data_IF_512174742107
#
_entry.id   IF_512174742107
#
_cell.length_a   1.000
_cell.length_b   1.000
_cell.length_c   1.000
_cell.angle_alpha   90.00
_cell.angle_beta   90.00
_cell.angle_gamma   90.00
#
_symmetry.space_group_name_H-M   'P 1'
#
loop_
_entity.id
_entity.type
_entity.pdbx_description
1 polymer ?
#
# COMPACT_ATOMS: atom_id res chain seq x y z
N UNK A 1 -9.97 9.88 -18.98
CA UNK A 1 -9.14 9.52 -19.06
C UNK A 1 -7.87 9.82 -19.76
N UNK A 2 -7.12 10.28 -20.15
CA UNK A 2 -5.91 10.47 -21.03
C UNK A 2 -5.02 9.69 -21.36
N UNK A 3 -4.89 8.99 -22.41
CA UNK A 3 -3.67 7.84 -22.25
C UNK A 3 -2.30 8.76 -23.04
N UNK A 4 -1.53 7.99 -22.07
CA UNK A 4 -0.04 8.76 -22.93
C UNK A 4 0.29 8.02 -24.01
N UNK A 5 -0.15 8.53 -25.50
CA UNK A 5 0.74 8.10 -26.59
C UNK A 5 2.04 8.10 -26.91
N UNK A 6 2.60 6.98 -27.08
CA UNK A 6 3.55 6.96 -27.83
C UNK A 6 4.01 5.59 -29.47
N UNK A 7 4.44 5.58 -30.02
CA UNK A 7 4.95 5.10 -31.27
C UNK A 7 5.67 3.90 -31.53
N UNK A 8 5.61 3.42 -31.87
CA UNK A 8 5.86 1.88 -31.79
C UNK A 8 7.75 1.67 -31.91
N UNK A 9 8.01 2.93 -32.46
CA UNK A 9 9.66 2.77 -32.35
C UNK A 9 10.01 3.26 -31.19
N UNK A 10 9.95 4.20 -30.11
CA UNK A 10 9.33 4.52 -29.11
C UNK A 10 8.96 3.71 -27.67
N UNK A 11 8.77 2.45 -27.81
CA UNK A 11 8.28 1.41 -26.58
C UNK A 11 9.24 1.55 -25.52
N UNK A 12 10.47 1.95 -25.95
CA UNK A 12 11.45 2.17 -23.98
C UNK A 12 10.96 2.84 -23.58
N UNK A 13 10.19 4.36 -24.02
CA UNK A 13 9.89 5.31 -23.36
C UNK A 13 8.53 4.50 -22.53
N UNK A 14 7.85 3.92 -22.64
CA UNK A 14 6.40 3.72 -21.65
C UNK A 14 7.20 2.95 -20.16
N UNK A 15 6.93 3.00 -19.20
CA UNK A 15 7.20 3.20 -17.76
C UNK A 15 7.27 1.64 -18.06
N UNK A 16 8.53 1.06 -16.42
CA UNK A 16 7.92 -0.30 -16.20
C UNK A 16 7.21 -0.44 -15.05
N UNK A 17 6.27 0.49 -14.35
CA UNK A 17 5.04 0.80 -13.69
C UNK A 17 4.09 -0.45 -13.84
N UNK A 18 3.09 -1.04 -12.86
CA UNK A 18 1.83 -1.32 -13.50
C UNK A 18 0.82 -0.83 -14.14
N UNK A 19 -0.23 -1.03 -15.09
CA UNK A 19 -0.89 -0.28 -15.49
C UNK A 19 -1.94 -0.93 -16.90
N UNK A 20 -2.62 -0.30 -17.72
CA UNK A 20 -2.89 -0.50 -18.80
C UNK A 20 -2.30 0.01 -19.63
N UNK A 21 -2.68 -0.90 -20.97
CA UNK A 21 -1.89 -0.20 -22.69
C UNK A 21 -3.02 -0.68 -23.00
N UNK A 22 -2.86 0.02 -24.19
CA UNK A 22 -4.14 -0.13 -25.60
C UNK A 22 -2.85 -0.03 -26.87
N UNK A 23 -3.79 -0.88 -27.53
CA UNK A 23 -2.82 -1.14 -28.96
C UNK A 23 -4.02 -0.85 -29.82
N UNK A 24 -3.70 0.86 -30.64
CA UNK A 24 -4.96 1.77 -31.25
C UNK A 24 -4.20 1.60 -32.68
N UNK A 25 -5.39 1.48 -33.70
CA UNK A 25 -5.00 1.86 -34.89
C UNK A 25 -5.06 3.24 -35.25
N UNK A 26 -5.03 3.39 -36.44
CA UNK A 26 -5.11 4.88 -37.17
C UNK A 26 -7.01 5.40 -36.56
N UNK A 27 -7.42 4.70 -36.55
CA UNK A 27 -9.04 4.93 -36.26
C UNK A 27 -9.53 5.07 -34.68
N UNK A 28 -9.32 3.41 -34.15
CA UNK A 28 -10.08 2.68 -32.89
C UNK A 28 -8.78 2.17 -32.44
N UNK A 29 -9.45 1.78 -30.94
CA UNK A 29 -8.34 1.19 -30.53
C UNK A 29 -8.76 -0.51 -30.43
N UNK A 30 -8.01 -1.59 -30.27
CA UNK A 30 -7.93 -2.71 -31.49
C UNK A 30 -7.70 -3.67 -29.92
N UNK A 31 -7.42 -3.29 -29.02
CA UNK A 31 -6.73 -4.36 -28.26
C UNK A 31 -6.72 -3.50 -26.87
N UNK A 32 -6.98 -3.41 -25.47
CA UNK A 32 -6.71 -3.12 -24.25
C UNK A 32 -6.18 -4.69 -23.31
N UNK A 33 -4.78 -4.08 -22.68
CA UNK A 33 -5.17 -4.98 -21.44
C UNK A 33 -3.87 -4.44 -20.55
N UNK A 34 -3.79 -5.11 -19.31
CA UNK A 34 -3.56 -4.97 -18.24
C UNK A 34 -1.82 -5.61 -18.16
N UNK A 35 -1.11 -5.17 -17.18
CA UNK A 35 0.73 -5.37 -17.03
C UNK A 35 1.14 -5.12 -15.66
N UNK A 36 1.98 -5.90 -15.37
CA UNK A 36 2.65 -5.09 -13.94
C UNK A 36 3.79 -4.50 -13.98
N UNK A 37 4.24 -4.95 -15.34
CA UNK A 37 5.56 -3.91 -15.78
C UNK A 37 4.60 -3.61 -17.74
N UNK A 38 3.95 -2.71 -17.71
CA UNK A 38 3.47 -2.38 -18.84
C UNK A 38 4.80 -2.32 -20.16
N UNK A 39 6.06 -1.27 -19.91
CA UNK A 39 7.23 -1.77 -20.91
C UNK A 39 7.57 -3.48 -21.19
N UNK A 40 7.66 -3.92 -20.10
CA UNK A 40 8.18 -5.98 -21.01
C UNK A 40 7.13 -6.07 -21.62
N UNK A 41 5.64 -5.82 -21.18
CA UNK A 41 4.49 -6.35 -21.19
C UNK A 41 4.20 -5.91 -23.01
N UNK A 42 4.09 -4.79 -23.01
CA UNK A 42 3.83 -4.09 -24.72
C UNK A 42 5.15 -4.68 -25.83
N UNK A 43 6.34 -4.83 -25.31
CA UNK A 43 7.73 -5.20 -26.05
C UNK A 43 7.43 -6.42 -25.82
N UNK A 44 6.74 -7.49 -24.94
CA UNK A 44 6.59 -9.14 -25.63
C UNK A 44 5.62 -9.15 -27.08
N UNK A 45 4.78 -8.35 -27.02
CA UNK A 45 3.67 -7.79 -28.36
C UNK A 45 4.20 -8.16 -29.58
N UNK A 46 5.16 -7.07 -29.80
CA UNK A 46 6.10 -6.82 -30.45
C UNK A 46 7.24 -8.20 -30.85
N UNK A 47 7.97 -8.67 -29.80
CA UNK A 47 9.16 -8.97 -29.98
C UNK A 47 8.36 -10.77 -29.93
N UNK A 48 7.90 -11.61 -29.48
CA UNK A 48 7.41 -12.44 -29.04
C UNK A 48 5.83 -12.74 -29.27
N UNK A 49 5.19 -12.50 -30.45
CA UNK A 49 3.81 -12.12 -30.94
C UNK A 49 3.31 -13.52 -30.58
N UNK A 50 2.35 -13.96 -29.53
CA UNK A 50 1.70 -15.31 -29.44
C UNK A 50 1.02 -15.27 -30.75
N UNK A 51 0.33 -16.22 -31.04
CA UNK A 51 -0.66 -16.41 -32.39
C UNK A 51 -1.47 -15.52 -32.35
N UNK A 52 -2.66 -14.93 -31.51
CA UNK A 52 -3.60 -13.79 -31.00
C UNK A 52 -2.98 -12.38 -31.24
N UNK A 53 -1.41 -12.50 -30.94
CA UNK A 53 -1.46 -10.82 -31.60
C UNK A 53 -1.01 -10.27 -32.81
N UNK A 54 -0.47 -11.91 -33.90
CA UNK A 54 -0.24 -11.66 -35.11
C UNK A 54 -2.01 -11.40 -35.70
N UNK A 55 -3.33 -11.29 -35.47
CA UNK A 55 -4.14 -10.90 -35.80
C UNK A 55 -3.97 -9.42 -36.08
N UNK A 56 -3.75 -8.40 -35.36
CA UNK A 56 -4.12 -7.29 -35.26
C UNK A 56 -2.66 -6.23 -34.96
N UNK A 57 -1.36 -7.05 -34.69
CA UNK A 57 -0.50 -6.55 -34.24
C UNK A 57 0.23 -5.17 -35.90
N UNK A 58 -0.37 -6.22 -36.92
CA UNK A 58 0.60 -4.99 -37.93
C UNK A 58 -0.94 -4.16 -38.32
N UNK A 59 -1.90 -4.14 -37.51
CA UNK A 59 -2.99 -2.99 -37.87
C UNK A 59 -2.67 -1.78 -36.59
N UNK A 60 -2.05 -1.73 -35.54
CA UNK A 60 -1.16 -0.93 -34.75
C UNK A 60 -1.20 0.25 -35.04
N UNK A 61 -0.95 1.21 -34.81
CA UNK A 61 0.11 2.42 -35.35
C UNK A 61 0.51 3.38 -33.79
N UNK A 62 0.06 3.49 -32.91
CA UNK A 62 0.22 3.59 -31.97
C UNK A 62 -0.12 3.17 -30.30
N UNK A 63 0.41 3.29 -29.25
CA UNK A 63 0.50 2.15 -28.20
C UNK A 63 -0.10 3.82 -27.21
N UNK A 64 -1.00 3.16 -26.68
CA UNK A 64 -1.16 4.18 -25.11
C UNK A 64 -1.50 3.64 -24.25
N UNK A 65 -0.66 3.97 -23.02
CA UNK A 65 -0.89 3.86 -21.90
C UNK A 65 -1.33 4.82 -20.72
N UNK A 66 -2.13 3.90 -19.58
CA UNK A 66 -2.07 4.71 -18.33
C UNK A 66 -1.71 3.77 -17.25
N UNK A 67 -0.74 4.58 -16.02
CA UNK A 67 -0.24 3.86 -15.17
C UNK A 67 -0.73 3.89 -14.48
N UNK A 68 -1.14 2.90 -13.39
CA UNK A 68 -1.83 2.76 -12.30
C UNK A 68 -1.06 2.25 -10.70
N UNK A 69 -1.18 2.86 -9.63
CA UNK A 69 -0.26 2.58 -8.97
C UNK A 69 0.27 0.66 -8.27
N UNK A 70 -1.10 0.09 -8.77
CA UNK A 70 -0.85 -0.98 -8.17
C UNK A 70 -1.39 -2.25 -9.42
N UNK A 71 -1.23 -3.71 -9.31
CA UNK A 71 -2.02 -4.13 -10.45
C UNK A 71 -3.64 -4.45 -9.95
N UNK A 72 -3.81 -4.46 -8.67
CA UNK A 72 -5.37 -3.85 -8.36
C UNK A 72 -5.95 -3.09 -9.40
N UNK A 73 -5.24 -1.88 -9.19
CA UNK A 73 -5.99 -0.86 -10.05
C UNK A 73 -5.57 -0.83 -11.59
N UNK A 74 -4.57 -1.62 -11.84
CA UNK A 74 -4.51 -2.06 -13.51
C UNK A 74 -6.11 -3.12 -13.89
N UNK A 75 -6.54 -4.16 -12.93
CA UNK A 75 -7.18 -4.99 -13.24
C UNK A 75 -8.60 -4.43 -13.46
N UNK A 76 -9.15 -3.12 -12.30
CA UNK A 76 -10.10 -2.31 -11.91
C UNK A 76 -10.40 -1.59 -13.26
N UNK A 77 -8.93 -0.76 -13.53
CA UNK A 77 -8.93 0.31 -15.06
C UNK A 77 -9.42 -0.60 -16.32
N UNK A 78 -8.56 -1.49 -16.19
CA UNK A 78 -8.46 -2.59 -17.51
C UNK A 78 -10.12 -2.99 -17.84
N UNK A 79 -11.21 -3.40 -16.75
CA UNK A 79 -12.01 -3.68 -16.93
C UNK A 79 -13.24 -2.40 -17.36
N UNK A 80 -13.07 -1.20 -16.59
CA UNK A 80 -13.93 -0.30 -16.92
C UNK A 80 -13.39 0.52 -18.61
N UNK A 81 -11.93 0.38 -18.62
CA UNK A 81 -11.78 0.60 -19.49
C UNK A 81 -12.23 -0.66 -21.65
N UNK A 82 -12.36 -1.46 -21.09
CA UNK A 82 -13.23 -2.64 -21.85
C UNK A 82 -14.50 -2.43 -21.78
N UNK A 83 -15.47 -2.35 -20.92
CA UNK A 83 -16.80 -2.07 -20.62
C UNK A 83 -16.61 -0.70 -21.46
N UNK A 84 -16.17 0.63 -21.44
CA UNK A 84 -16.23 1.36 -22.25
C UNK A 84 -16.17 1.46 -23.55
N UNK A 85 -14.72 1.03 -24.23
CA UNK A 85 -14.70 0.76 -25.48
C UNK A 85 -14.58 -0.29 -26.50
N UNK A 86 -14.88 -1.50 -25.65
CA UNK A 86 -15.05 -2.76 -26.15
C UNK A 86 -14.84 -2.96 -27.23
N UNK A 87 -12.87 -2.88 -27.11
CA UNK A 87 -11.94 -3.06 -28.40
C UNK A 87 -12.19 -4.66 -29.18
N UNK A 88 -12.53 -4.47 -30.46
CA UNK A 88 -12.65 -5.25 -31.28
C UNK A 88 -12.00 -6.97 -30.84
N UNK A 89 -10.59 -6.72 -30.47
CA UNK A 89 -10.10 -8.07 -30.75
C UNK A 89 -10.16 -8.22 -29.02
N UNK A 90 -10.63 -7.72 -28.45
CA UNK A 90 -10.66 -8.27 -26.53
C UNK A 90 -12.50 -8.79 -26.75
N UNK A 91 -13.22 -8.62 -27.59
CA UNK A 91 -14.51 -9.05 -28.54
C UNK A 91 -14.41 -10.43 -28.82
N UNK A 92 -13.67 -10.02 -30.42
CA UNK A 92 -13.99 -11.42 -31.54
C UNK A 92 -13.08 -12.46 -31.13
N UNK A 93 -12.11 -12.59 -30.28
CA UNK A 93 -11.38 -14.25 -29.54
C UNK A 93 -11.81 -14.80 -28.42
N UNK A 94 -13.58 -15.01 -28.26
CA UNK A 94 -13.59 -15.13 -26.68
C UNK A 94 -14.83 -16.02 -27.03
N UNK A 95 -15.07 -17.52 -26.73
CA UNK A 95 -16.45 -18.21 -26.25
C UNK A 95 -16.61 -17.29 -24.87
N UNK A 96 -18.34 -16.91 -24.91
CA UNK A 96 -18.73 -16.25 -23.33
C UNK A 96 -18.10 -16.98 -22.30
N UNK A 97 -17.64 -18.09 -22.11
CA UNK A 97 -17.30 -18.67 -20.72
C UNK A 97 -16.03 -17.99 -20.78
N UNK A 98 -15.18 -17.57 -21.48
CA UNK A 98 -13.78 -16.18 -20.75
C UNK A 98 -13.32 -14.98 -20.01
N UNK A 99 -14.82 -13.93 -20.28
CA UNK A 99 -14.91 -13.12 -19.11
C UNK A 99 -15.58 -13.87 -17.88
N UNK A 100 -14.84 -12.87 -16.92
CA UNK A 100 -15.26 -13.00 -15.46
C UNK A 100 -15.70 -11.66 -14.71
N UNK A 101 -17.16 -12.47 -13.98
CA UNK A 101 -18.05 -11.54 -13.46
C UNK A 101 -18.50 -11.70 -11.94
N UNK A 102 -18.15 -10.63 -11.19
CA UNK A 102 -18.64 -10.78 -9.91
C UNK A 102 -20.11 -10.71 -10.07
N UNK A 103 -20.96 -11.39 -9.42
CA UNK A 103 -22.41 -11.33 -9.03
C UNK A 103 -22.24 -11.31 -8.17
N UNK A 104 -23.40 -10.06 -8.03
CA UNK A 104 -24.38 -9.94 -6.49
C UNK A 104 -25.97 -10.01 -6.76
N UNK A 105 -26.14 -11.04 -5.88
CA UNK A 105 -27.51 -11.17 -5.99
C UNK A 105 -28.28 -10.15 -5.21
N UNK A 106 -29.55 -9.95 -5.36
CA UNK A 106 -30.65 -8.80 -5.01
C UNK A 106 -31.34 -9.45 -3.62
N UNK A 107 -31.33 -10.22 -3.25
CA UNK A 107 -32.00 -10.88 -1.86
C UNK A 107 -31.69 -10.11 -0.38
N UNK A 108 -33.11 -10.52 0.30
CA UNK A 108 -32.72 -9.74 1.57
C UNK A 108 -30.73 -9.78 2.32
N UNK A 109 -30.32 -11.12 2.10
CA UNK A 109 -29.12 -11.58 2.00
C UNK A 109 -28.53 -11.74 1.24
N UNK A 110 -27.50 -10.71 0.34
CA UNK A 110 -26.98 -11.32 -0.33
C UNK A 110 -26.09 -11.76 -0.63
N UNK A 111 -25.67 -12.40 -1.72
CA UNK A 111 -24.37 -13.44 -1.92
C UNK A 111 -23.57 -13.00 -2.97
N UNK A 112 -22.62 -13.18 -3.35
CA UNK A 112 -21.01 -12.55 -3.40
C UNK A 112 -20.42 -14.12 -4.43
N UNK A 113 -20.68 -13.92 -5.91
CA UNK A 113 -20.01 -15.44 -6.14
C UNK A 113 -19.32 -15.28 -7.98
N UNK A 114 -18.55 -15.57 -8.20
CA UNK A 114 -17.75 -15.92 -9.36
C UNK A 114 -19.02 -16.32 -10.26
N UNK A 115 -19.15 -16.32 -11.92
CA UNK A 115 -19.45 -16.49 -12.97
C UNK A 115 -18.57 -16.01 -14.49
N UNK A 116 -18.70 -17.05 -14.92
CA UNK A 116 -18.20 -16.69 -16.44
C UNK A 116 -19.95 -16.55 -17.29
N UNK A 117 -21.05 -16.37 -17.06
CA UNK A 117 -22.16 -16.24 -17.65
C UNK A 117 -23.41 -15.15 -17.04
N UNK A 118 -23.03 -13.98 -17.34
CA UNK A 118 -24.06 -13.02 -16.77
C UNK A 118 -24.83 -12.88 -17.61
N UNK A 119 -26.31 -14.08 -17.05
CA UNK A 119 -27.18 -14.37 -18.06
C UNK A 119 -27.93 -13.62 -16.64
N UNK A 120 -29.20 -12.62 -17.40
CA UNK A 120 -30.02 -11.94 -16.40
C UNK A 120 -31.23 -13.37 -15.82
N UNK A 121 -31.25 -14.38 -16.56
CA UNK A 121 -32.19 -15.27 -17.05
C UNK A 121 -31.65 -16.47 -16.13
N UNK A 122 -30.85 -16.68 -14.58
CA UNK A 122 -30.93 -17.80 -14.01
C UNK A 122 -32.50 -18.29 -13.59
N UNK A 123 -33.12 -19.42 -14.80
CA UNK A 123 -34.06 -20.17 -14.80
C UNK A 123 -33.76 -21.64 -13.54
N UNK A 124 -33.76 -20.89 -12.40
CA UNK A 124 -33.86 -21.75 -11.43
C UNK A 124 -35.34 -21.36 -10.87
N UNK A 125 -36.00 -22.84 -10.75
CA UNK A 125 -37.37 -23.06 -10.16
C UNK A 125 -37.49 -22.31 -9.32
N UNK A 126 -38.84 -21.37 -9.65
CA UNK A 126 -39.43 -20.59 -8.71
C UNK A 126 -38.82 -19.90 -7.75
N UNK A 127 -38.32 -18.64 -8.03
CA UNK A 127 -38.51 -17.17 -8.40
C UNK A 127 -37.18 -16.54 -9.17
N UNK A 128 -37.81 -15.42 -10.18
CA UNK A 128 -37.03 -14.12 -10.79
C UNK A 128 -36.00 -13.40 -9.82
N UNK A 129 -34.53 -14.43 -9.82
CA UNK A 129 -34.01 -13.68 -8.93
C UNK A 129 -33.15 -12.71 -9.75
N UNK A 130 -33.26 -11.11 -9.32
CA UNK A 130 -32.26 -10.21 -9.76
C UNK A 130 -30.93 -10.03 -9.30
N UNK A 131 -29.79 -10.23 -10.29
CA UNK A 131 -28.52 -10.27 -9.77
C UNK A 131 -27.84 -8.98 -10.77
N UNK A 132 -26.82 -8.53 -9.72
CA UNK A 132 -25.69 -7.48 -10.20
C UNK A 132 -24.58 -8.03 -10.52
N UNK A 133 -24.34 -7.83 -12.00
CA UNK A 133 -22.96 -8.10 -12.60
C UNK A 133 -21.99 -6.69 -12.45
N UNK A 134 -20.75 -7.30 -12.16
CA UNK A 134 -19.48 -6.23 -12.50
C UNK A 134 -18.50 -7.16 -13.11
N UNK A 135 -17.88 -5.91 -14.13
CA UNK A 135 -17.04 -6.86 -15.40
C UNK A 135 -17.35 -6.05 -16.34
N UNK A 136 -16.53 -6.38 -17.53
CA UNK A 136 -16.17 -8.19 -17.82
C UNK A 136 -14.42 -7.88 -16.64
N UNK A 137 -13.92 -9.29 -16.59
CA UNK A 137 -13.37 -9.23 -16.17
C UNK A 137 -11.86 -10.05 -16.83
N UNK A 138 -11.16 -9.96 -17.46
CA UNK A 138 -10.13 -10.87 -18.20
C UNK A 138 -9.19 -11.99 -17.48
N UNK A 139 -8.44 -11.33 -16.47
CA UNK A 139 -7.71 -12.22 -15.39
C UNK A 139 -9.10 -12.59 -14.52
N UNK A 140 -9.02 -14.16 -14.18
CA UNK A 140 -10.03 -14.58 -13.47
C UNK A 140 -9.20 -15.16 -11.90
N UNK A 141 -8.04 -15.05 -12.50
CA UNK A 141 -6.89 -15.39 -10.93
C UNK A 141 -6.69 -14.12 -10.13
N UNK A 142 -6.54 -13.11 -11.00
CA UNK A 142 -6.06 -11.79 -10.45
C UNK A 142 -7.15 -11.33 -9.45
N UNK A 143 -8.73 -11.37 -10.49
CA UNK A 143 -9.66 -11.25 -9.63
C UNK A 143 -10.00 -12.21 -8.60
N UNK A 144 -10.19 -13.30 -8.78
CA UNK A 144 -9.80 -14.26 -6.97
C UNK A 144 -9.46 -13.67 -5.92
N UNK A 145 -8.27 -13.37 -6.63
CA UNK A 145 -7.12 -12.73 -5.14
C UNK A 145 -7.40 -11.21 -5.02
N UNK A 146 -7.89 -10.09 -6.32
CA UNK A 146 -8.18 -9.49 -5.70
C UNK A 146 -9.69 -9.19 -4.30
N UNK A 147 -10.90 -10.47 -4.69
CA UNK A 147 -12.03 -10.60 -3.91
C UNK A 147 -11.57 -11.18 -2.92
N UNK A 148 -10.26 -12.07 -2.54
CA UNK A 148 -9.35 -12.40 -1.33
C UNK A 148 -9.57 -11.21 0.05
N UNK A 149 -8.76 -9.99 -1.19
CA UNK A 149 -8.23 -9.33 -0.40
C UNK A 149 -9.37 -8.42 -0.22
N UNK A 150 -10.38 -8.00 -0.78
CA UNK A 150 -11.40 -7.30 -0.34
C UNK A 150 -12.39 -7.74 0.95
N UNK A 151 -12.41 -9.09 0.80
CA UNK A 151 -13.14 -9.53 1.94
C UNK A 151 -12.91 -9.41 3.42
N UNK A 152 -11.62 -9.12 3.17
CA UNK A 152 -10.90 -8.81 4.61
C UNK A 152 -11.59 -7.20 5.22
N UNK A 153 -12.16 -6.26 4.15
CA UNK A 153 -12.51 -4.89 4.29
C UNK A 153 -14.23 -4.92 4.36
N UNK A 154 -14.38 -5.94 3.41
CA UNK A 154 -15.82 -5.93 3.39
C UNK A 154 -16.59 -7.74 3.22
N UNK A 155 -16.46 -7.97 4.64
CA UNK A 155 -17.24 -9.50 4.52
C UNK A 155 -18.07 -9.66 3.53
N UNK A 156 -18.80 -10.94 3.10
CA UNK A 156 -19.54 -11.65 2.35
C UNK A 156 -19.94 -12.78 2.52
N UNK A 157 -21.18 -13.01 2.19
CA UNK A 157 -21.43 -14.52 2.10
C UNK A 157 -21.51 -14.94 0.32
N UNK A 158 -20.83 -16.20 1.00
CA UNK A 158 -20.59 -16.80 -0.70
C UNK A 158 -21.60 -17.79 -0.91
N UNK A 159 -22.26 -18.42 -0.42
CA UNK A 159 -23.44 -19.43 -0.40
C UNK A 159 -24.95 -18.22 0.22
N UNK A 160 -25.75 -19.48 -0.19
CA UNK A 160 -27.39 -18.82 -0.05
C UNK A 160 -28.13 -19.15 1.46
N UNK A 161 -27.78 -20.61 1.60
CA UNK A 161 -27.58 -21.10 2.66
C UNK A 161 -26.81 -20.83 3.90
N UNK A 162 -26.83 -21.09 5.10
CA UNK A 162 -25.58 -20.61 6.39
C UNK A 162 -26.16 -21.35 6.99
N UNK A 163 -24.84 -22.10 7.93
CA UNK A 163 -25.34 -23.37 9.55
C UNK A 163 -25.43 -22.23 10.69
N UNK A 164 -26.29 -22.45 11.09
CA UNK A 164 -26.54 -21.27 12.02
C UNK A 164 -25.02 -21.27 13.26
N UNK A 165 -24.33 -22.76 13.09
CA UNK A 165 -22.82 -22.59 13.57
C UNK A 165 -21.82 -21.93 12.72
N UNK A 166 -21.45 -20.84 13.25
CA UNK A 166 -20.20 -19.81 12.52
C UNK A 166 -19.31 -20.84 11.70
N UNK A 167 -19.18 -20.52 10.59
CA UNK A 167 -18.72 -21.49 9.70
C UNK A 167 -17.02 -20.75 9.86
N UNK A 168 -16.17 -21.38 8.65
CA UNK A 168 -14.71 -21.46 8.89
C UNK A 168 -14.33 -19.29 8.53
N UNK A 169 -15.31 -19.64 7.54
CA UNK A 169 -14.97 -17.03 7.20
C UNK A 169 -15.64 -16.48 8.10
N UNK A 170 -16.62 -16.97 9.67
CA UNK A 170 -17.44 -16.48 9.97
C UNK A 170 -15.99 -15.77 11.24
N UNK A 171 -15.44 -17.27 11.90
CA UNK A 171 -14.59 -17.18 12.85
C UNK A 171 -13.42 -16.31 12.50
N UNK A 172 -13.40 -16.07 10.99
CA UNK A 172 -12.29 -14.76 10.25
C UNK A 172 -12.30 -13.75 10.29
N UNK A 173 -14.14 -13.41 11.02
CA UNK A 173 -14.43 -11.95 10.13
C UNK A 173 -14.86 -11.83 8.64
N UNK A 174 -14.53 -12.65 8.28
CA UNK A 174 -15.26 -12.84 6.49
C UNK A 174 -15.99 -13.08 6.39
N UNK A 175 -17.12 -13.70 7.15
CA UNK A 175 -18.45 -13.71 6.72
C UNK A 175 -19.16 -13.13 7.53
N UNK A 176 -20.11 -12.44 7.23
CA UNK A 176 -21.31 -11.82 8.22
C UNK A 176 -22.30 -12.76 8.36
N UNK A 177 -22.27 -14.10 8.77
CA UNK A 177 -22.65 -14.83 9.98
C UNK A 177 -24.02 -15.42 8.89
N UNK A 178 -25.30 -16.38 10.18
CA UNK A 178 -25.91 -16.90 9.67
C UNK A 178 -27.31 -15.62 9.50
N UNK A 179 -27.75 -14.86 10.48
CA UNK A 179 -28.08 -13.65 10.53
C UNK A 179 -27.53 -12.11 10.86
N UNK A 180 -26.91 -11.72 9.94
CA UNK A 180 -26.83 -10.24 10.03
C UNK A 180 -27.84 -9.08 9.53
N UNK A 181 -27.67 -8.37 10.38
CA UNK A 181 -28.06 -7.18 10.07
C UNK A 181 -28.55 -7.13 8.62
N UNK A 182 -29.43 -6.65 7.73
CA UNK A 182 -29.65 -6.85 6.29
C UNK A 182 -29.16 -5.52 5.89
N UNK A 183 -29.88 -4.11 6.39
CA UNK A 183 -29.48 -2.38 5.90
C UNK A 183 -28.00 -2.66 6.10
N UNK A 184 -26.77 -2.83 7.18
CA UNK A 184 -25.81 -2.87 7.43
C UNK A 184 -24.85 -3.78 6.19
N UNK A 185 -25.22 -4.67 5.68
CA UNK A 185 -24.98 -5.77 5.12
C UNK A 185 -24.86 -5.38 3.42
N UNK A 186 -26.29 -4.89 3.30
CA UNK A 186 -26.49 -4.12 2.18
C UNK A 186 -26.17 -2.89 1.92
N UNK A 187 -25.32 -1.94 3.02
CA UNK A 187 -24.48 -0.60 2.30
C UNK A 187 -22.45 -1.12 2.66
N UNK A 188 -22.71 -2.58 3.00
CA UNK A 188 -21.02 -2.80 2.95
C UNK A 188 -21.35 -3.72 1.71
N UNK A 189 -22.04 -3.97 1.06
CA UNK A 189 -22.05 -4.73 -0.09
C UNK A 189 -21.84 -4.03 -1.22
N UNK A 190 -22.21 -2.57 -0.91
CA UNK A 190 -22.36 -1.30 -1.98
C UNK A 190 -20.99 -0.24 -1.87
N UNK A 191 -20.46 -0.61 -0.62
CA UNK A 191 -18.87 0.00 -1.25
C UNK A 191 -18.10 -1.00 -1.59
N UNK A 192 -18.35 -2.22 -1.65
CA UNK A 192 -17.55 -3.66 -1.86
C UNK A 192 -17.54 -3.44 -3.50
N UNK A 193 -18.88 -3.28 -4.21
CA UNK A 193 -19.37 -2.94 -5.55
C UNK A 193 -18.57 -1.45 -6.21
N UNK A 194 -18.59 -0.30 -5.27
CA UNK A 194 -18.22 1.09 -5.43
C UNK A 194 -16.58 0.85 -6.11
N UNK A 195 -15.79 0.12 -4.95
CA UNK A 195 -14.45 -0.42 -5.35
C UNK A 195 -13.89 -1.32 -6.22
N UNK A 196 -15.46 -2.34 -6.74
CA UNK A 196 -14.90 -2.89 -8.17
C UNK A 196 -15.32 -2.61 -9.29
N UNK A 197 -15.99 -0.90 -9.46
CA UNK A 197 -16.38 -0.35 -10.00
C UNK A 197 -15.35 1.11 -10.19
N UNK A 198 -13.79 0.74 -9.87
CA UNK A 198 -12.85 1.55 -9.88
C UNK A 198 -12.61 2.91 -8.73
N UNK A 199 -14.28 2.85 -8.01
CA UNK A 199 -14.34 4.42 -7.33
C UNK A 199 -13.99 4.07 -5.67
N UNK A 200 -12.81 3.70 -5.65
CA UNK A 200 -12.31 3.78 -4.43
C UNK A 200 -11.97 4.80 -3.92
N UNK A 201 -11.21 5.41 -3.89
CA UNK A 201 -10.98 7.17 -2.88
C UNK A 201 -12.06 7.60 -2.59
N UNK A 202 -13.57 7.52 -3.49
CA UNK A 202 -14.58 7.97 -2.81
C UNK A 202 -15.12 6.81 -1.85
N UNK A 203 -15.08 5.80 -1.83
CA UNK A 203 -14.83 4.82 -0.50
C UNK A 203 -14.21 4.96 0.59
N UNK A 204 -13.14 5.24 0.71
CA UNK A 204 -11.75 5.24 1.43
C UNK A 204 -12.41 6.37 2.75
N UNK A 205 -12.81 7.55 1.37
CA UNK A 205 -13.09 9.00 1.85
C UNK A 205 -15.14 8.77 2.81
N UNK A 206 -15.36 8.41 2.27
CA UNK A 206 -16.95 7.41 2.97
C UNK A 206 -16.63 6.87 4.16
N UNK A 207 -15.82 5.88 4.09
CA UNK A 207 -15.70 5.63 5.24
C UNK A 207 -14.72 6.21 6.59
N UNK A 208 -13.94 6.85 6.27
CA UNK A 208 -13.24 8.39 7.28
C UNK A 208 -14.86 8.98 7.73
N UNK A 209 -15.36 9.32 6.93
CA UNK A 209 -16.37 10.22 7.60
C UNK A 209 -17.50 9.63 8.40
N UNK A 210 -17.56 8.50 7.66
CA UNK A 210 -18.66 7.65 8.57
C UNK A 210 -18.28 7.35 9.71
N UNK A 211 -16.83 7.07 10.08
CA UNK A 211 -16.13 6.68 11.28
C UNK A 211 -15.93 8.18 11.72
N UNK A 212 -15.55 9.15 11.58
CA UNK A 212 -15.57 10.11 12.30
C UNK A 212 -17.15 10.97 12.94
N UNK A 213 -18.08 10.16 12.32
CA UNK A 213 -19.25 10.34 12.68
C UNK A 213 -20.00 9.74 13.20
N UNK A 214 -19.57 8.51 13.70
CA UNK A 214 -19.96 7.27 14.44
C UNK A 214 -18.96 7.46 16.07
N UNK A 215 -18.22 8.15 15.41
CA UNK A 215 -16.90 8.64 17.07
C UNK A 215 -17.80 10.03 17.81
N UNK A 216 -18.76 10.37 17.12
CA UNK A 216 -19.16 11.87 17.33
C UNK A 216 -20.26 11.46 18.40
N UNK A 217 -20.94 10.75 17.64
CA UNK A 217 -22.46 10.10 18.05
C UNK A 217 -21.91 9.05 19.34
N UNK A 218 -21.06 8.97 20.21
CA UNK A 218 -20.68 7.86 20.58
C UNK A 218 -20.69 6.76 20.50
N UNK A 219 -20.73 5.83 19.50
CA UNK A 219 -21.14 4.58 18.56
C UNK A 219 -19.67 4.32 18.48
N UNK A 220 -18.82 3.56 19.60
CA UNK A 220 -17.70 3.29 19.62
C UNK A 220 -17.17 2.13 19.29
N UNK A 221 -18.26 1.19 18.74
CA UNK A 221 -18.30 -0.14 18.34
C UNK A 221 -18.29 0.02 16.78
N UNK A 222 -19.43 0.72 15.75
CA UNK A 222 -19.52 1.26 15.35
C UNK A 222 -18.06 1.93 14.01
N UNK A 223 -17.63 3.06 15.04
CA UNK A 223 -16.57 3.64 14.93
C UNK A 223 -15.23 2.67 14.61
N UNK A 224 -15.10 1.76 15.45
CA UNK A 224 -14.04 1.08 15.33
C UNK A 224 -14.45 -0.10 14.04
N UNK A 225 -15.54 -0.61 14.24
CA UNK A 225 -15.53 -1.41 12.71
C UNK A 225 -15.25 -0.74 11.47
N UNK A 226 -15.56 0.72 11.22
CA UNK A 226 -15.67 1.19 9.88
C UNK A 226 -13.55 2.08 10.07
N UNK A 227 -13.47 1.99 11.21
CA UNK A 227 -11.93 2.15 11.01
C UNK A 227 -11.11 0.91 10.50
N UNK A 228 -11.48 -0.42 10.83
CA UNK A 228 -11.06 -1.61 10.71
C UNK A 228 -11.27 -1.61 8.82
N UNK A 229 -12.09 -1.49 8.52
CA UNK A 229 -12.56 -1.67 7.27
C UNK A 229 -11.56 -0.48 6.61
N UNK A 230 -11.49 0.93 6.57
CA UNK A 230 -10.60 1.78 6.69
C UNK A 230 -9.43 1.23 6.11
N UNK A 231 -8.63 0.84 6.94
CA UNK A 231 -7.07 0.45 7.12
C UNK A 231 -6.99 -0.70 6.72
N UNK A 232 -8.01 -1.69 6.41
CA UNK A 232 -8.11 -2.94 5.60
C UNK A 232 -8.09 -2.70 3.90
N UNK A 233 -8.69 -1.59 3.87
CA UNK A 233 -8.87 -0.84 2.27
C UNK A 233 -7.59 -0.97 2.25
N UNK A 234 -7.57 0.87 3.05
CA UNK A 234 -6.62 1.60 2.73
C UNK A 234 -5.03 0.22 2.14
N UNK A 235 -4.70 -0.88 3.32
CA UNK A 235 -3.76 -1.79 3.34
C UNK A 235 -3.50 -2.57 1.56
N UNK A 236 -4.89 -2.93 1.52
CA UNK A 236 -5.06 -3.43 0.00
C UNK A 236 -4.36 -2.82 -1.03
N UNK A 237 -5.07 -1.36 -0.83
CA UNK A 237 -4.56 -0.55 -2.00
C UNK A 237 -3.03 0.37 -1.72
N UNK A 238 -2.28 -0.12 -0.52
CA UNK A 238 -1.19 0.77 -0.11
C UNK A 238 0.05 0.44 -0.90
N UNK A 239 -0.06 -0.24 -1.78
CA UNK A 239 1.29 -0.23 -2.72
C UNK A 239 0.98 0.75 -3.50
N UNK A 240 -0.36 1.65 -3.64
CA UNK A 240 -0.03 2.29 -4.59
C UNK A 240 0.04 3.60 -3.85
N UNK A 241 0.84 4.29 -4.58
CA UNK A 241 1.21 5.57 -4.26
C UNK A 241 -0.19 6.34 -3.41
N UNK A 242 0.12 7.03 -2.17
CA UNK A 242 -0.87 7.67 -1.73
C UNK A 242 -1.10 8.85 -2.76
N UNK A 243 -2.23 9.14 -2.76
CA UNK A 243 -2.89 10.37 -3.79
C UNK A 243 -2.72 10.85 -5.04
N UNK A 244 -3.28 10.23 -6.27
CA UNK A 244 -2.51 10.69 -7.53
C UNK A 244 -3.06 12.37 -7.68
N UNK A 245 -2.32 12.85 -7.59
CA UNK A 245 -1.98 14.49 -8.72
C UNK A 245 -3.31 15.89 -7.94
N UNK A 246 -4.34 15.21 -7.62
CA UNK A 246 -5.14 16.66 -7.27
C UNK A 246 -4.68 16.88 -5.41
N UNK A 247 -3.59 16.63 -4.42
CA UNK A 247 -3.15 16.78 -3.71
C UNK A 247 -1.68 16.89 -3.38
N UNK A 248 -1.17 17.09 -4.44
CA UNK A 248 0.37 17.34 -4.28
C UNK A 248 0.39 18.53 -3.35
N UNK A 249 -0.53 19.61 -3.96
CA UNK A 249 -0.65 21.00 -3.19
C UNK A 249 -1.02 20.66 -1.69
N UNK A 250 -1.58 19.92 -1.51
CA UNK A 250 -2.35 19.30 0.20
C UNK A 250 -1.18 19.10 1.00
N UNK A 251 -0.52 17.90 0.29
CA UNK A 251 0.30 16.74 1.01
C UNK A 251 2.05 18.45 1.08
N UNK A 252 2.18 18.70 0.18
CA UNK A 252 3.23 19.74 0.05
C UNK A 252 2.91 20.48 1.55
N UNK A 253 1.50 20.91 1.43
CA UNK A 253 0.97 22.05 2.39
C UNK A 253 1.09 21.68 3.58
N UNK A 254 0.32 20.76 3.74
CA UNK A 254 0.52 20.08 5.32
C UNK A 254 2.24 19.54 5.57
N UNK A 255 2.46 18.94 4.90
CA UNK A 255 4.44 18.69 4.93
C UNK A 255 4.62 19.84 5.53
N UNK A 256 4.79 21.43 4.51
CA UNK A 256 5.26 22.91 5.46
C UNK A 256 4.89 23.15 6.58
N UNK A 257 3.62 22.73 6.62
CA UNK A 257 2.81 22.72 8.37
C UNK A 257 3.90 21.83 9.17
N UNK A 258 3.62 20.61 9.08
CA UNK A 258 4.44 19.95 10.04
C UNK A 258 5.75 20.09 10.29
N UNK A 259 6.81 20.54 8.93
CA UNK A 259 7.34 20.87 8.88
C UNK A 259 8.58 22.23 9.76
N UNK A 260 7.44 23.11 9.72
CA UNK A 260 7.68 24.34 10.73
C UNK A 260 7.53 24.41 12.20
N UNK A 261 6.34 22.78 12.55
CA UNK A 261 6.41 22.39 13.77
C UNK A 261 7.56 22.17 14.27
N UNK A 262 8.36 20.93 13.54
CA UNK A 262 9.51 20.26 13.63
C UNK A 262 10.49 21.19 13.99
N UNK A 263 10.64 22.39 12.74
CA UNK A 263 11.99 23.06 13.17
C UNK A 263 11.49 23.82 14.63
N UNK A 264 10.44 24.60 15.28
CA UNK A 264 10.33 24.71 16.44
C UNK A 264 10.60 23.98 17.64
N UNK A 265 9.99 22.73 17.28
CA UNK A 265 10.76 21.99 18.27
C UNK A 265 11.86 21.59 18.34
N UNK A 266 12.17 21.51 17.41
CA UNK A 266 14.16 20.77 17.23
C UNK A 266 14.86 22.59 17.43
N UNK A 267 14.41 23.70 17.60
CA UNK A 267 14.72 24.57 17.64
C UNK A 267 16.29 25.17 16.37
N UNK A 268 15.25 24.90 15.25
CA UNK A 268 16.63 25.12 13.91
C UNK A 268 15.52 25.69 12.52
N UNK A 269 16.36 26.26 12.02
CA UNK A 269 15.91 26.74 10.63
C UNK A 269 16.23 25.82 9.40
N UNK A 270 16.64 24.91 9.43
CA UNK A 270 17.15 23.93 8.52
C UNK A 270 15.97 23.06 7.76
N UNK A 271 15.53 22.45 6.96
CA UNK A 271 14.98 21.57 6.07
C UNK A 271 14.79 20.38 6.97
N UNK A 272 13.96 19.83 6.91
CA UNK A 272 13.60 18.42 7.56
C UNK A 272 13.70 17.60 6.32
N UNK A 273 13.82 17.75 5.25
CA UNK A 273 13.78 16.86 3.56
C UNK A 273 13.99 15.38 3.85
N UNK A 274 14.94 14.76 4.61
CA UNK A 274 14.70 13.89 4.55
C UNK A 274 14.79 13.33 6.20
N UNK A 275 13.46 12.54 6.44
CA UNK A 275 13.83 12.06 8.17
C UNK A 275 13.71 10.49 7.66
N UNK A 276 14.78 9.68 8.46
CA UNK A 276 14.67 8.41 8.55
C UNK A 276 13.86 7.71 9.57
N UNK A 277 13.57 6.49 9.79
CA UNK A 277 12.86 5.42 10.84
C UNK A 277 13.57 4.21 10.98
N UNK A 278 13.78 3.43 12.50
CA UNK A 278 14.37 2.50 12.64
C UNK A 278 13.65 2.05 13.30
N UNK A 279 13.63 0.82 13.03
CA UNK A 279 13.08 -0.42 13.52
C UNK A 279 13.87 -1.71 13.96
N UNK A 280 14.11 -1.79 15.29
CA UNK A 280 15.10 -3.53 15.54
C UNK A 280 13.86 -4.94 16.04
N UNK A 281 14.05 -5.80 15.15
CA UNK A 281 13.02 -7.13 15.46
C UNK A 281 14.42 -8.25 15.63
N UNK A 282 13.66 -8.74 16.62
CA UNK A 282 14.75 -10.00 17.20
C UNK A 282 13.72 -10.85 16.88
N UNK A 283 14.37 -12.13 16.08
CA UNK A 283 14.26 -13.59 16.16
C UNK A 283 14.54 -14.47 17.29
N UNK A 284 13.75 -14.81 18.05
CA UNK A 284 14.14 -15.89 19.01
C UNK A 284 15.36 -16.61 18.86
N UNK A 285 16.56 -16.24 19.01
CA UNK A 285 17.75 -16.75 19.66
C UNK A 285 18.64 -16.89 18.47
N UNK A 286 18.12 -16.42 17.01
CA UNK A 286 19.10 -17.30 15.86
C UNK A 286 19.79 -15.86 15.54
N UNK A 287 18.77 -14.56 14.74
CA UNK A 287 19.37 -13.55 13.88
C UNK A 287 18.59 -12.25 14.35
N UNK A 288 19.50 -11.13 14.90
CA UNK A 288 18.39 -9.85 14.65
C UNK A 288 18.86 -9.36 13.61
N UNK A 289 17.66 -8.47 13.46
CA UNK A 289 17.77 -7.43 12.41
C UNK A 289 17.02 -5.99 12.45
N UNK A 290 17.49 -5.22 11.67
CA UNK A 290 17.26 -3.91 11.65
C UNK A 290 16.41 -3.43 10.36
N UNK A 291 15.77 -2.45 10.52
CA UNK A 291 15.28 -1.96 9.40
C UNK A 291 15.08 -0.67 9.34
N UNK A 292 15.43 0.30 8.24
CA UNK A 292 15.17 1.43 7.74
C UNK A 292 14.40 2.05 6.98
N UNK A 293 13.29 2.99 7.01
CA UNK A 293 12.69 3.61 6.38
C UNK A 293 13.27 5.23 5.99
N UNK A 294 12.19 5.26 4.68
CA UNK A 294 12.96 6.90 4.78
C UNK A 294 11.77 7.61 4.14
N UNK A 295 11.84 8.66 4.58
CA UNK A 295 10.57 10.02 4.13
C UNK A 295 11.62 10.90 3.38
N UNK A 296 11.19 11.52 1.97
CA UNK A 296 11.47 12.73 1.51
C UNK A 296 10.69 13.56 1.34
N UNK A 297 10.48 14.95 2.03
CA UNK A 297 9.50 15.31 2.20
C UNK A 297 8.34 15.17 2.39
N UNK A 298 8.22 14.49 3.62
CA UNK A 298 6.80 13.87 4.02
C UNK A 298 6.55 12.64 3.36
N UNK A 299 6.95 12.33 2.10
CA UNK A 299 6.29 10.85 1.51
C UNK A 299 7.32 9.49 1.43
N UNK A 300 7.09 8.82 1.78
CA UNK A 300 7.58 7.50 1.87
C UNK A 300 8.55 7.28 0.97
N UNK A 301 9.98 7.35 1.13
CA UNK A 301 10.58 7.37 -0.37
C UNK A 301 11.60 5.75 -0.05
N UNK A 302 10.30 5.06 -0.94
CA UNK A 302 10.40 3.43 -0.71
C UNK A 302 11.36 2.72 -1.02
N UNK A 303 12.57 3.22 -2.46
CA UNK A 303 13.31 3.04 -2.90
C UNK A 303 14.49 2.63 -2.29
N UNK A 304 14.25 3.89 -0.88
CA UNK A 304 15.69 4.54 -0.40
C UNK A 304 15.88 3.29 1.35
N UNK A 305 14.48 2.35 1.15
CA UNK A 305 14.80 1.80 2.52
C UNK A 305 15.69 -0.02 2.36
N UNK A 306 16.11 0.33 3.56
CA UNK A 306 17.30 -0.58 3.54
C UNK A 306 17.22 -1.47 4.56
N UNK A 307 17.49 -2.70 4.53
CA UNK A 307 17.64 -4.05 5.50
C UNK A 307 18.90 -4.53 6.28
N UNK A 308 19.16 -4.34 7.87
CA UNK A 308 20.54 -5.18 8.11
C UNK A 308 20.47 -6.28 8.92
N UNK A 309 21.01 -6.94 8.43
CA UNK A 309 21.56 -8.18 9.25
C UNK A 309 22.39 -7.82 10.53
N UNK A 310 21.76 -7.29 11.53
CA UNK A 310 22.75 -7.02 12.97
C UNK A 310 23.85 -7.92 13.25
N UNK A 311 25.17 -7.51 13.12
CA UNK A 311 26.17 -8.34 13.93
C UNK A 311 27.08 -8.17 15.05
N UNK A 312 26.00 -8.40 15.83
CA UNK A 312 26.84 -8.39 17.27
C UNK A 312 27.95 -9.14 18.00
N UNK A 313 28.99 -9.18 18.65
CA UNK A 313 29.12 -10.15 19.02
C UNK A 313 29.04 -10.27 21.14
N UNK A 314 28.39 -11.58 21.51
CA UNK A 314 27.85 -11.68 22.92
C UNK A 314 26.29 -11.85 22.86
N UNK A 315 25.45 -11.67 23.86
CA UNK A 315 24.21 -12.27 23.96
C UNK A 315 23.17 -10.35 22.96
N UNK A 316 22.31 -11.43 22.44
CA UNK A 316 21.38 -9.87 22.21
C UNK A 316 20.90 -8.86 23.01
N UNK A 317 21.07 -7.63 23.05
CA UNK A 317 20.89 -6.57 23.55
C UNK A 317 20.71 -5.54 22.68
N UNK A 318 18.99 -4.78 23.11
CA UNK A 318 18.29 -4.14 22.05
C UNK A 318 19.03 -2.83 21.69
N UNK A 319 19.85 -2.34 22.58
CA UNK A 319 20.60 -1.07 22.92
C UNK A 319 22.29 -1.44 22.16
N UNK A 320 23.21 -2.48 21.91
CA UNK A 320 23.57 -2.25 21.25
C UNK A 320 23.58 -2.77 19.74
N UNK A 321 22.51 -3.60 19.43
CA UNK A 321 22.13 -3.81 17.96
C UNK A 321 21.38 -2.32 17.18
N UNK A 322 20.53 -1.38 17.93
CA UNK A 322 20.58 0.12 17.77
C UNK A 322 21.93 0.60 17.45
N UNK A 323 22.73 0.97 18.31
CA UNK A 323 24.14 1.46 18.03
C UNK A 323 25.21 0.76 16.61
N UNK A 324 24.86 -0.48 16.47
CA UNK A 324 25.58 -1.17 15.48
C UNK A 324 25.14 -0.22 14.35
N UNK A 325 23.28 -0.79 14.12
CA UNK A 325 22.54 -0.46 12.68
C UNK A 325 23.45 0.98 12.67
N UNK A 326 23.33 1.95 13.81
CA UNK A 326 22.93 3.58 13.44
C UNK A 326 24.34 3.48 12.81
N UNK A 327 25.85 3.04 13.39
CA UNK A 327 26.87 3.04 13.40
C UNK A 327 27.37 3.03 12.07
N UNK A 328 26.82 1.54 11.50
CA UNK A 328 26.88 1.51 10.17
C UNK A 328 26.12 2.20 9.49
N UNK A 329 24.77 2.62 9.23
CA UNK A 329 24.67 3.00 8.48
C UNK A 329 24.99 4.38 8.02
N UNK A 330 25.74 5.23 9.11
CA UNK A 330 26.21 6.53 8.97
C UNK A 330 27.80 6.66 8.11
N UNK A 331 28.47 5.02 8.13
CA UNK A 331 29.33 5.07 7.67
C UNK A 331 29.06 5.09 5.97
N UNK A 332 27.99 5.26 5.44
CA UNK A 332 27.48 5.40 4.27
C UNK A 332 26.94 6.86 3.48
N UNK A 333 28.10 7.70 3.72
CA UNK A 333 27.52 9.03 3.39
C UNK A 333 27.03 9.02 1.58
N UNK A 334 27.65 8.27 0.79
CA UNK A 334 26.50 7.99 -0.70
C UNK A 334 25.03 8.05 -0.12
N UNK A 335 24.88 7.20 0.62
CA UNK A 335 22.69 7.61 0.65
C UNK A 335 22.44 9.03 0.65
N UNK A 336 23.34 9.66 1.19
CA UNK A 336 22.88 11.12 1.95
C UNK A 336 22.55 10.72 3.51
N UNK A 337 23.34 11.78 3.88
CA UNK A 337 22.11 12.11 5.59
C UNK A 337 21.30 12.80 5.97
N UNK A 338 20.48 12.23 6.78
CA UNK A 338 19.17 12.16 6.97
C UNK A 338 18.88 13.77 8.09
N UNK A 339 18.27 14.90 7.79
CA UNK A 339 17.99 15.51 9.10
C UNK A 339 17.42 15.36 9.81
N UNK A 340 16.85 14.23 10.02
CA UNK A 340 16.03 13.58 11.61
C UNK A 340 16.00 11.78 11.31
N UNK A 341 16.34 11.66 12.50
CA UNK A 341 16.40 10.12 12.72
C UNK A 341 15.54 9.91 14.01
N UNK A 342 14.03 9.09 13.63
CA UNK A 342 13.06 8.50 14.13
C UNK A 342 13.71 7.08 14.83
N UNK A 343 13.89 6.65 16.21
CA UNK A 343 14.62 5.63 16.72
C UNK A 343 12.95 5.03 17.42
N UNK A 344 12.55 3.71 16.61
CA UNK A 344 11.26 3.24 17.27
C UNK A 344 11.78 2.30 18.57
N UNK A 345 11.70 3.34 19.83
CA UNK A 345 11.90 2.66 21.01
C UNK A 345 11.94 4.04 22.13
N UNK A 346 12.64 3.39 23.54
CA UNK A 346 12.15 4.14 24.71
C UNK A 346 13.26 5.34 24.74
N UNK A 347 13.62 6.25 25.74
CA UNK A 347 15.19 6.77 26.28
C UNK A 347 16.35 5.81 25.89
N UNK A 348 16.41 4.69 26.23
CA UNK A 348 17.98 3.95 26.39
C UNK A 348 18.35 3.90 24.91
N UNK A 349 17.34 2.89 23.70
CA UNK A 349 17.31 3.56 22.16
C UNK A 349 18.04 4.66 22.06
N UNK A 350 17.07 5.84 22.47
CA UNK A 350 17.82 6.70 21.94
C UNK A 350 18.84 6.74 22.29
N UNK A 351 19.48 6.91 23.70
CA UNK A 351 20.97 6.86 24.29
C UNK A 351 21.52 6.34 23.27
N UNK A 352 21.54 5.22 22.80
CA UNK A 352 22.34 4.20 21.52
C UNK A 352 22.27 4.96 20.57
N UNK A 353 21.71 5.58 20.03
CA UNK A 353 22.06 6.03 18.74
C UNK A 353 22.55 7.75 18.77
N UNK A 354 22.36 8.68 19.91
CA UNK A 354 22.84 9.73 20.12
C UNK A 354 24.61 8.73 19.72
N UNK A 355 24.93 7.86 20.61
CA UNK A 355 26.14 7.92 21.38
C UNK A 355 27.21 7.37 19.55
N UNK A 356 26.48 6.89 18.89
CA UNK A 356 26.62 6.07 17.49
C UNK A 356 26.76 7.36 16.52
N UNK A 357 26.13 8.81 16.85
CA UNK A 357 26.13 9.92 15.79
C UNK A 357 27.22 10.84 16.40
N UNK A 358 27.58 11.00 17.80
CA UNK A 358 28.64 11.31 18.42
C UNK A 358 30.08 10.94 17.97
N UNK A 359 30.06 9.57 17.80
CA UNK A 359 31.19 9.14 17.49
C UNK A 359 31.65 9.31 16.02
N UNK A 360 31.00 9.44 15.31
CA UNK A 360 31.04 9.55 13.81
C UNK A 360 31.29 11.16 13.68
N UNK A 361 30.89 12.01 14.65
CA UNK A 361 31.53 13.67 14.55
C UNK A 361 32.29 13.69 15.12
N UNK A 362 32.96 12.97 16.13
CA UNK A 362 34.56 13.25 16.69
C UNK A 362 35.65 12.71 15.78
N UNK A 363 34.71 11.39 14.81
CA UNK A 363 35.74 10.94 14.03
C UNK A 363 36.03 12.10 12.90
N UNK A 364 35.41 12.73 12.48
CA UNK A 364 34.85 13.45 10.81
C UNK A 364 35.97 15.18 11.81
N UNK A 365 35.82 15.70 12.49
CA UNK A 365 36.41 17.03 12.86
C UNK A 365 37.70 16.68 13.42
N UNK A 366 38.19 15.37 14.05
CA UNK A 366 39.98 15.30 13.84
C UNK A 366 40.48 14.85 12.39
N UNK A 367 39.77 15.06 11.31
CA UNK A 367 40.33 14.90 10.19
C UNK A 367 40.29 16.03 9.40
N UNK A 368 40.07 17.13 9.10
CA UNK A 368 39.54 18.55 8.23
C UNK A 368 40.11 19.98 8.95
N UNK A 369 40.75 19.94 8.69
CA UNK A 369 41.38 21.65 8.86
C UNK A 369 40.52 22.99 8.60
N UNK A 370 39.65 22.01 7.87
CA UNK A 370 38.69 23.06 6.81
C UNK A 370 37.01 22.99 7.44
N UNK A 371 36.88 24.03 7.93
CA UNK A 371 35.61 24.31 9.24
C UNK A 371 34.72 23.85 8.49
N UNK A 372 34.21 22.79 7.48
CA UNK A 372 32.75 22.70 6.82
C UNK A 372 32.36 21.15 7.24
N UNK A 373 33.02 20.60 8.80
CA UNK A 373 32.16 19.44 8.92
C UNK A 373 30.65 20.00 10.17
N UNK A 374 31.02 21.26 10.43
CA UNK A 374 29.45 22.03 11.16
C UNK A 374 28.68 21.82 10.19
N UNK A 375 28.77 21.56 9.17
CA UNK A 375 26.94 21.41 8.18
C UNK A 375 25.85 20.45 8.88
N UNK A 376 26.47 19.30 9.12
CA UNK A 376 24.85 18.36 9.51
C UNK A 376 25.04 18.09 10.69
N UNK A 377 24.34 18.95 11.26
CA UNK A 377 23.32 18.57 12.53
C UNK A 377 22.56 17.66 12.57
N UNK A 378 22.74 16.47 12.41
CA UNK A 378 21.69 15.03 11.99
C UNK A 378 20.68 15.51 13.87
N UNK A 379 19.53 15.62 13.53
CA UNK A 379 18.74 15.70 14.81
C UNK A 379 18.09 14.22 15.17
N UNK A 380 17.88 13.90 16.21
CA UNK A 380 17.45 12.53 16.64
C UNK A 380 16.17 12.33 17.38
N UNK A 381 15.20 11.85 17.70
CA UNK A 381 14.10 11.29 18.22
C UNK A 381 13.84 10.02 18.79
N UNK A 382 13.42 9.73 19.37
CA UNK A 382 13.01 8.71 20.17
C UNK A 382 11.33 8.28 19.95
N UNK A 383 10.76 7.21 19.60
CA UNK A 383 9.35 7.06 19.41
C UNK A 383 8.86 5.32 20.36
N UNK A 384 8.25 5.68 21.98
CA UNK A 384 8.09 4.67 22.93
C UNK A 384 6.66 4.02 21.83
N UNK A 385 6.69 2.81 21.85
CA UNK A 385 5.30 1.98 21.31
C UNK A 385 3.72 2.29 22.50
N UNK A 386 4.29 1.89 23.94
CA UNK A 386 3.38 1.82 24.85
C UNK A 386 2.29 3.15 25.25
N UNK A 387 3.08 4.57 24.88
CA UNK A 387 2.62 5.40 25.35
C UNK A 387 2.22 6.66 24.36
N UNK A 388 2.96 6.31 22.66
CA UNK A 388 2.80 7.39 21.80
C UNK A 388 3.87 8.56 22.51
N UNK A 389 4.79 8.34 22.67
CA UNK A 389 5.71 9.35 23.51
C UNK A 389 6.77 9.71 22.63
N UNK A 390 6.63 10.89 22.15
CA UNK A 390 8.58 11.13 21.42
C UNK A 390 9.30 11.79 22.20
N UNK A 391 10.85 11.12 22.68
CA UNK A 391 11.83 11.59 23.39
C UNK A 391 12.47 12.55 22.53
N UNK A 392 12.94 13.34 22.85
CA UNK A 392 13.42 14.18 22.35
C UNK A 392 14.80 14.71 23.19
N UNK A 393 15.99 15.00 22.56
CA UNK A 393 17.19 15.43 23.90
C UNK A 393 17.62 16.57 24.34
N UNK A 394 16.34 17.54 23.46
CA UNK A 394 16.34 18.87 24.10
C UNK A 394 15.41 18.63 25.58
N UNK A 395 14.79 18.12 25.55
CA UNK A 395 13.53 18.35 26.69
C UNK A 395 13.33 16.79 27.62
N UNK A 396 13.54 17.19 29.06
CA UNK A 396 13.96 15.76 30.11
C UNK A 396 12.59 14.98 29.98
N UNK A 397 11.14 15.56 29.69
CA UNK A 397 9.87 15.22 29.65
C UNK A 397 9.38 14.34 28.36
N UNK A 398 8.77 13.38 27.63
CA UNK A 398 8.40 13.20 26.48
C UNK A 398 7.20 13.64 26.11
N UNK A 399 7.33 14.36 24.65
CA UNK A 399 6.54 15.07 24.31
C UNK A 399 4.90 13.73 23.97
N UNK A 400 3.76 13.98 24.56
CA UNK A 400 2.53 13.07 23.88
C UNK A 400 2.58 13.46 22.74
N UNK A 401 1.69 12.42 21.81
CA UNK A 401 1.56 12.60 20.45
C UNK A 401 0.75 13.47 20.51
N UNK A 402 -0.43 12.91 21.43
CA UNK A 402 -1.86 13.23 21.03
C UNK A 402 -1.67 15.21 21.46
N UNK A 403 -0.63 15.90 22.76
CA UNK A 403 -0.50 17.01 22.31
C UNK A 403 -0.18 17.80 21.14
N UNK A 404 0.64 17.15 19.88
CA UNK A 404 1.61 17.32 19.53
C UNK A 404 -0.07 18.22 18.19
N UNK A 405 0.22 19.36 17.29
CA UNK A 405 -0.48 19.50 15.90
C UNK A 405 -0.82 18.29 15.29
N UNK A 406 -2.00 17.98 14.73
CA UNK A 406 -2.73 16.85 14.02
C UNK A 406 -1.99 16.72 13.08
N UNK A 407 -1.43 18.03 12.30
CA UNK A 407 -0.54 17.57 10.92
C UNK A 407 0.91 17.27 11.21
N UNK A 408 1.37 17.13 12.46
CA UNK A 408 3.09 16.78 12.66
C UNK A 408 2.78 14.96 13.24
N UNK A 409 1.65 15.22 14.37
CA UNK A 409 1.03 14.00 14.40
C UNK A 409 0.66 12.80 13.51
N UNK A 410 0.49 13.15 12.75
CA UNK A 410 -0.42 12.18 11.69
C UNK A 410 0.97 11.56 11.08
N UNK A 411 1.95 12.87 10.73
CA UNK A 411 3.31 12.29 10.03
C UNK A 411 4.30 11.45 10.83
N UNK A 412 4.09 11.64 12.50
CA UNK A 412 4.96 10.59 13.30
C UNK A 412 3.97 9.30 13.39
N UNK A 413 2.56 9.46 13.37
CA UNK A 413 2.20 7.97 13.00
C UNK A 413 2.84 7.03 11.64
N UNK A 414 2.20 7.90 10.46
CA UNK A 414 2.81 7.18 9.32
C UNK A 414 3.70 6.77 8.99
N UNK A 415 4.64 7.21 9.38
CA UNK A 415 6.67 6.81 9.69
C UNK A 415 6.98 5.92 10.32
N UNK A 416 6.01 5.75 11.60
CA UNK A 416 6.02 4.95 12.71
C UNK A 416 5.28 3.58 12.10
N UNK A 417 4.39 3.85 11.65
CA UNK A 417 3.47 2.68 11.19
C UNK A 417 4.03 2.00 9.76
N UNK A 418 4.85 2.95 8.70
CA UNK A 418 5.73 2.46 7.91
C UNK A 418 6.73 1.52 8.11
N UNK A 419 7.64 2.14 9.52
CA UNK A 419 8.85 1.61 9.94
C UNK A 419 8.67 -0.15 10.22
N UNK A 420 7.61 -0.18 10.95
CA UNK A 420 6.40 -0.69 11.63
C UNK A 420 6.33 -2.28 10.52
N UNK A 421 5.35 -1.56 9.27
CA UNK A 421 5.44 -2.72 8.14
C UNK A 421 6.35 -2.98 7.85
N UNK A 422 7.49 -2.15 7.42
CA UNK A 422 8.33 -2.99 6.88
C UNK A 422 9.26 -3.82 7.26
N UNK A 423 9.16 -3.62 8.82
CA UNK A 423 10.20 -4.46 9.63
C UNK A 423 9.80 -5.58 9.90
N UNK A 424 8.12 -6.29 10.07
CA UNK A 424 7.35 -6.99 9.49
C UNK A 424 7.46 -8.15 9.05
N UNK A 425 7.26 -6.97 7.40
CA UNK A 425 7.31 -7.74 6.35
C UNK A 425 8.56 -8.36 5.84
N UNK A 426 9.76 -7.96 6.39
CA UNK A 426 10.67 -8.57 7.06
C UNK A 426 11.05 -9.62 7.96
N UNK A 427 10.23 -9.95 9.00
CA UNK A 427 10.22 -10.95 9.60
C UNK A 427 9.55 -12.39 8.76
N UNK A 428 8.86 -12.18 8.12
CA UNK A 428 8.06 -12.79 7.46
C UNK A 428 8.97 -13.50 6.75
N UNK A 429 9.31 -13.19 5.72
CA UNK A 429 10.48 -13.26 4.55
C UNK A 429 11.53 -14.78 4.95
N UNK A 430 11.86 -13.64 6.66
CA UNK A 430 13.15 -14.67 7.34
C UNK A 430 12.54 -15.92 7.94
N UNK A 431 11.29 -15.68 8.37
CA UNK A 431 10.74 -17.11 8.50
C UNK A 431 10.67 -18.44 8.18
N UNK A 432 10.17 -17.51 6.40
CA UNK A 432 9.93 -18.60 5.31
C UNK A 432 11.20 -19.25 4.98
N UNK A 433 12.14 -18.23 5.16
CA UNK A 433 13.68 -19.22 4.94
C UNK A 433 14.03 -19.66 6.06
N UNK A 434 14.36 -19.72 6.95
CA UNK A 434 14.41 -20.14 7.76
C UNK A 434 13.57 -22.10 7.91
N UNK A 435 12.40 -22.03 8.02
CA UNK A 435 11.37 -22.98 7.94
C UNK A 435 11.75 -23.58 6.34
N UNK A 436 12.03 -23.38 5.67
CA UNK A 436 12.64 -24.05 4.05
C UNK A 436 13.93 -24.82 4.61
N UNK A 437 14.56 -23.82 4.60
CA UNK A 437 16.41 -24.25 4.91
C UNK A 437 16.49 -25.37 5.90
N UNK A 438 15.78 -26.45 6.78
CA UNK A 438 16.16 -26.86 7.22
C UNK A 438 15.60 -28.27 6.99
N UNK A 439 15.83 -28.69 5.79
CA UNK A 439 15.95 -29.99 5.06
C UNK A 439 17.64 -30.46 4.77
N UNK A 440 18.38 -31.03 5.53
CA UNK A 440 19.38 -31.84 5.24
C UNK A 440 18.74 -33.41 5.37
#
# INVERSE_FOLDING_TARGET
MRFGYVPISRINKIPSNAGVYVLKSSQEILYIGKAANLRDRVRNHFKQSSYRDNLFINQVSKIGYIETPTDIDALLLESELIKQYQPKYNVMWRDDKKYFYVAITKDTIPVVYLTHQPVPKLKVKSEKLKVGFIGPFVDGKALKRTLRLLRRAFPYRTARTHPKIPCSYCQLGLCPGFRPDANLYQKNLQKLTAVLQGKRISVLRALQKDMENAAQQQEFEMAARLRDQFFSLSRIFEHASLFSRRDEGLAEKNYSEAEKVLQNIFRTKKSFSRIEAYDISNIQGAQATGSMIVFADGVPARDLYRKFKIRIAGKPNDFAMMQELVSRRLLHPEWGYPNLMIIDGGKPQLSAAMAACKILRRSRESSTRSGQDAKYKIQIAALAKRHNELFLRSVPEPLLLKNLPAVLRNLILHIRDEAHRFAISYHRILRRVDLLGKRK
#
